data_IF_864261147577
#
_entry.id   IF_864261147577
#
_cell.length_a   1.000
_cell.length_b   1.000
_cell.length_c   1.000
_cell.angle_alpha   90.00
_cell.angle_beta   90.00
_cell.angle_gamma   90.00
#
_symmetry.space_group_name_H-M   'P 1'
#
loop_
_entity.id
_entity.type
_entity.pdbx_description
1 polymer ?
#
# COMPACT_ATOMS: atom_id res chain seq x y z
N UNK A 1 -19.25 -5.11 -39.45
CA UNK A 1 -18.84 -6.35 -38.80
C UNK A 1 -19.22 -6.38 -38.00
N UNK A 2 -19.85 -8.28 -37.78
CA UNK A 2 -21.26 -8.03 -37.30
C UNK A 2 -20.98 -8.02 -35.82
N UNK A 3 -22.12 -7.33 -34.85
CA UNK A 3 -22.20 -7.25 -33.14
C UNK A 3 -22.35 -8.32 -32.35
N UNK A 4 -21.59 -8.01 -31.70
CA UNK A 4 -21.51 -9.52 -30.65
C UNK A 4 -21.81 -8.67 -29.14
N UNK A 5 -22.84 -8.66 -28.87
CA UNK A 5 -23.43 -8.42 -27.59
C UNK A 5 -22.39 -8.27 -26.55
N UNK A 6 -22.26 -7.87 -25.10
CA UNK A 6 -21.62 -7.68 -24.12
C UNK A 6 -22.76 -8.42 -23.29
N UNK A 7 -23.11 -9.79 -23.03
CA UNK A 7 -23.78 -10.13 -21.88
C UNK A 7 -22.94 -10.63 -20.36
N UNK A 8 -22.18 -9.51 -19.60
CA UNK A 8 -21.68 -9.87 -18.36
C UNK A 8 -22.65 -9.45 -17.30
N UNK A 9 -22.60 -10.26 -16.60
CA UNK A 9 -23.02 -10.12 -15.22
C UNK A 9 -22.05 -9.58 -14.19
N UNK A 10 -22.23 -8.39 -14.01
CA UNK A 10 -20.96 -7.97 -12.91
C UNK A 10 -21.54 -8.76 -11.70
N UNK A 11 -21.18 -9.45 -11.22
CA UNK A 11 -21.37 -9.75 -9.24
C UNK A 11 -20.56 -9.01 -8.68
N UNK A 12 -21.26 -8.45 -7.82
CA UNK A 12 -19.92 -7.95 -6.28
C UNK A 12 -20.83 -9.05 -5.08
N UNK A 13 -19.09 -9.46 -4.77
CA UNK A 13 -19.64 -10.14 -3.10
C UNK A 13 -18.98 -9.52 -2.47
N UNK A 14 -19.82 -9.33 -1.41
CA UNK A 14 -18.83 -8.83 0.19
C UNK A 14 -18.59 -9.87 1.04
N UNK A 15 -18.60 -10.85 0.46
CA UNK A 15 -18.02 -12.08 1.82
C UNK A 15 -16.99 -13.13 0.26
N UNK A 16 -15.81 -13.55 0.77
CA UNK A 16 -14.89 -14.09 0.40
C UNK A 16 -15.26 -15.08 -0.52
N UNK A 17 -15.29 -15.24 -1.89
CA UNK A 17 -15.89 -16.12 -3.28
C UNK A 17 -15.10 -17.04 -3.38
N UNK A 18 -14.61 -18.40 -3.41
CA UNK A 18 -14.02 -18.97 -4.07
C UNK A 18 -13.94 -19.57 -5.37
N UNK A 19 -15.33 -19.73 -5.46
CA UNK A 19 -16.00 -20.43 -7.10
C UNK A 19 -16.36 -19.01 -7.55
N UNK A 20 -16.29 -18.64 -9.02
CA UNK A 20 -17.23 -18.14 -9.46
C UNK A 20 -17.78 -19.18 -10.60
N UNK A 21 -19.16 -19.24 -10.60
CA UNK A 21 -19.83 -19.89 -11.42
C UNK A 21 -20.68 -19.37 -12.18
N UNK A 22 -20.12 -19.57 -13.76
CA UNK A 22 -21.05 -19.33 -14.69
C UNK A 22 -21.98 -20.19 -15.20
N UNK A 23 -23.32 -19.55 -15.27
CA UNK A 23 -24.32 -20.81 -15.71
C UNK A 23 -25.20 -20.34 -16.96
N UNK A 24 -25.62 -20.74 -18.19
CA UNK A 24 -26.34 -20.49 -19.04
C UNK A 24 -27.84 -20.40 -18.68
N UNK A 25 -28.56 -19.25 -18.33
CA UNK A 25 -29.68 -19.57 -18.09
C UNK A 25 -30.69 -19.27 -19.40
N UNK A 26 -30.49 -18.99 -20.33
CA UNK A 26 -31.25 -18.78 -21.43
C UNK A 26 -30.55 -19.55 -22.99
N UNK A 27 -30.76 -20.27 -23.93
CA UNK A 27 -30.04 -20.34 -25.06
C UNK A 27 -31.32 -20.87 -26.25
N UNK A 28 -31.20 -20.34 -27.24
CA UNK A 28 -31.91 -20.10 -28.75
C UNK A 28 -31.22 -20.89 -29.54
N UNK A 29 -30.38 -22.20 -29.45
CA UNK A 29 -29.97 -22.69 -30.23
C UNK A 29 -29.67 -24.37 -29.96
N UNK A 30 -30.17 -24.93 -30.45
CA UNK A 30 -29.33 -26.17 -30.34
C UNK A 30 -28.25 -27.06 -30.52
N UNK A 31 -27.58 -25.74 -30.77
CA UNK A 31 -25.89 -26.22 -31.08
C UNK A 31 -25.68 -26.26 -29.44
N UNK A 32 -24.23 -26.82 -29.36
CA UNK A 32 -23.44 -26.73 -27.92
C UNK A 32 -22.72 -25.36 -28.08
N UNK A 33 -22.68 -24.87 -27.00
CA UNK A 33 -22.23 -23.12 -26.50
C UNK A 33 -20.80 -23.59 -25.82
N UNK A 34 -19.96 -22.89 -26.58
CA UNK A 34 -19.04 -23.00 -25.90
C UNK A 34 -18.71 -21.38 -25.01
N UNK A 35 -18.78 -20.97 -24.10
CA UNK A 35 -17.85 -19.90 -23.23
C UNK A 35 -16.98 -19.32 -22.95
N UNK A 36 -16.45 -18.56 -23.58
CA UNK A 36 -15.16 -17.58 -23.92
C UNK A 36 -15.06 -17.12 -23.02
N UNK A 37 -14.52 -16.48 -22.12
CA UNK A 37 -14.28 -15.53 -21.19
C UNK A 37 -12.28 -15.01 -21.76
N UNK A 38 -12.78 -14.08 -22.06
CA UNK A 38 -11.63 -12.92 -22.69
C UNK A 38 -11.05 -12.35 -21.34
N UNK A 39 -11.89 -11.75 -20.46
CA UNK A 39 -10.72 -11.41 -19.34
C UNK A 39 -11.81 -11.08 -18.19
N UNK A 40 -11.39 -11.83 -17.02
CA UNK A 40 -11.75 -11.71 -15.67
C UNK A 40 -10.95 -10.71 -14.63
N UNK A 41 -11.78 -9.89 -14.09
CA UNK A 41 -10.91 -9.19 -13.38
C UNK A 41 -11.84 -9.18 -11.65
N UNK A 42 -10.98 -9.78 -10.56
CA UNK A 42 -11.30 -10.34 -9.24
C UNK A 42 -10.66 -9.06 -8.20
N UNK A 43 -11.38 -7.99 -8.06
CA UNK A 43 -11.02 -7.31 -6.80
C UNK A 43 -11.13 -7.48 -5.60
N UNK A 44 -9.97 -7.90 -4.64
CA UNK A 44 -10.02 -7.64 -3.17
C UNK A 44 -9.77 -6.80 -2.71
N UNK A 45 -10.58 -6.31 -1.91
CA UNK A 45 -9.88 -5.16 -0.66
C UNK A 45 -9.88 -6.01 0.56
N UNK A 46 -8.92 -5.63 1.18
CA UNK A 46 -7.93 -5.96 2.02
C UNK A 46 -8.09 -5.39 3.97
N UNK A 47 -8.44 -5.74 4.73
CA UNK A 47 -8.05 -5.24 6.11
C UNK A 47 -6.97 -4.02 5.93
N UNK A 48 -6.80 -2.38 6.32
CA UNK A 48 -6.02 -1.82 6.37
C UNK A 48 -4.26 -2.86 7.09
N UNK A 49 -3.23 -2.68 6.44
CA UNK A 49 -2.07 -3.33 6.67
C UNK A 49 -2.41 -4.69 6.27
N UNK A 50 -2.90 -5.14 5.67
CA UNK A 50 -2.67 -7.09 4.86
C UNK A 50 -3.12 -6.92 3.67
N UNK A 51 -2.72 -8.14 2.98
CA UNK A 51 -2.88 -8.19 1.73
C UNK A 51 -2.62 -9.78 1.22
N UNK A 52 -2.62 -10.41 0.04
CA UNK A 52 -2.64 -11.53 -0.38
C UNK A 52 -4.49 -12.00 -0.16
N UNK A 53 -4.45 -13.43 -0.81
CA UNK A 53 -6.06 -13.72 -1.47
C UNK A 53 -6.46 -14.07 -0.57
N UNK A 54 -6.10 -13.97 0.93
CA UNK A 54 -6.59 -13.89 2.03
C UNK A 54 -6.69 -13.17 3.35
N UNK A 55 -5.98 -11.71 2.51
CA UNK A 55 -5.61 -11.19 3.80
C UNK A 55 -5.01 -11.81 5.17
N UNK A 56 -3.66 -12.18 4.98
CA UNK A 56 -3.28 -13.08 6.15
C UNK A 56 -1.71 -12.43 6.13
N UNK A 57 -1.21 -11.77 4.94
CA UNK A 57 0.05 -11.47 4.79
C UNK A 57 -0.22 -9.81 5.25
N UNK A 58 0.67 -9.44 6.35
CA UNK A 58 1.13 -8.11 7.07
C UNK A 58 1.76 -7.42 6.18
N UNK A 59 1.44 -6.14 5.58
CA UNK A 59 2.14 -5.09 4.84
C UNK A 59 3.35 -5.04 5.47
N UNK A 60 4.33 -4.08 4.41
CA UNK A 60 5.93 -3.69 4.92
C UNK A 60 5.65 -2.47 6.18
N UNK A 61 6.13 -2.67 7.18
CA UNK A 61 6.45 -1.74 8.20
C UNK A 61 6.79 -0.02 7.40
N UNK A 62 6.97 -0.29 6.52
CA UNK A 62 7.37 1.00 5.74
C UNK A 62 6.35 1.60 5.17
N UNK A 63 5.03 1.05 5.14
CA UNK A 63 4.03 1.44 4.55
C UNK A 63 2.99 0.60 4.96
N UNK A 64 2.66 0.73 6.50
CA UNK A 64 1.86 -0.29 7.62
C UNK A 64 0.46 -0.60 7.08
N UNK A 65 -0.05 0.02 6.68
CA UNK A 65 -1.64 0.51 6.41
C UNK A 65 -1.87 0.77 5.04
N UNK A 66 -1.00 1.18 4.07
CA UNK A 66 -0.87 1.43 2.29
C UNK A 66 -0.67 0.45 1.64
N UNK A 67 0.33 -0.91 1.85
CA UNK A 67 0.22 -1.98 1.07
C UNK A 67 -0.94 -2.18 -0.02
N UNK A 68 -0.21 -2.79 -1.45
CA UNK A 68 -1.12 -2.77 -2.15
C UNK A 68 -1.70 -4.82 -1.62
N UNK A 69 -2.98 -4.55 -2.27
CA UNK A 69 -3.93 -6.12 -1.41
C UNK A 69 -3.56 -7.42 -2.70
N UNK A 70 -2.69 -7.00 -3.71
CA UNK A 70 -2.46 -8.40 -4.46
C UNK A 70 -0.64 -8.56 -4.17
N UNK A 71 0.26 -7.76 -3.85
CA UNK A 71 1.89 -8.34 -4.37
C UNK A 71 2.17 -7.69 -2.52
N UNK A 72 1.96 -6.69 -1.71
CA UNK A 72 2.05 -6.13 -0.54
C UNK A 72 3.29 -5.00 -0.60
N UNK A 73 3.25 -4.55 -1.57
CA UNK A 73 4.14 -3.37 -2.23
C UNK A 73 3.81 -2.16 -2.10
N UNK A 74 4.40 -1.28 -1.80
CA UNK A 74 3.99 0.30 -0.67
C UNK A 74 3.80 1.14 -2.36
N UNK A 75 2.78 1.06 -2.80
CA UNK A 75 2.77 2.47 -4.07
C UNK A 75 2.96 3.72 -3.77
N UNK A 76 2.17 4.00 -2.68
CA UNK A 76 1.94 5.26 -2.08
C UNK A 76 3.39 6.25 -1.22
N UNK A 77 4.26 5.39 -1.25
CA UNK A 77 5.76 5.79 -0.84
C UNK A 77 5.91 5.21 0.52
N UNK A 78 7.28 5.09 1.00
CA UNK A 78 7.90 4.55 1.98
C UNK A 78 8.35 5.42 3.50
N UNK A 79 7.86 5.19 4.40
CA UNK A 79 8.33 6.08 5.73
C UNK A 79 9.60 5.20 5.93
N UNK A 80 10.23 6.40 6.12
CA UNK A 80 11.58 6.18 6.35
C UNK A 80 12.78 5.40 4.95
N UNK A 81 12.15 5.56 3.70
CA UNK A 81 12.61 4.90 2.81
C UNK A 81 12.33 5.91 1.37
N UNK A 82 12.99 5.44 0.33
CA UNK A 82 12.97 6.29 -0.66
C UNK A 82 12.78 5.91 -2.30
N UNK A 83 12.78 4.59 -2.17
CA UNK A 83 12.01 3.69 -3.63
C UNK A 83 10.99 3.04 -3.46
N UNK A 84 9.93 3.57 -3.76
CA UNK A 84 8.67 3.03 -3.74
C UNK A 84 9.03 2.32 -5.36
N UNK A 85 7.99 0.92 -5.59
CA UNK A 85 7.43 0.39 -4.28
C UNK A 85 8.39 -0.37 -3.69
N UNK A 86 9.35 -0.86 -3.36
CA UNK A 86 10.00 -1.85 -2.47
C UNK A 86 10.46 -1.08 -1.45
N UNK A 87 10.83 -0.35 -1.06
CA UNK A 87 11.34 0.61 -0.02
C UNK A 87 12.52 0.01 1.04
N UNK A 88 13.59 -0.36 -0.08
CA UNK A 88 14.97 -0.72 0.17
C UNK A 88 15.54 0.22 0.63
N UNK A 89 15.95 1.23 -0.11
CA UNK A 89 17.06 2.33 -0.10
C UNK A 89 16.21 3.69 1.19
N UNK A 90 16.63 3.41 2.47
CA UNK A 90 16.55 4.10 3.16
C UNK A 90 17.33 5.49 3.00
N UNK A 91 15.94 6.46 4.07
CA UNK A 91 16.00 7.58 4.34
C UNK A 91 18.02 7.76 4.46
N UNK A 92 18.56 8.99 3.61
CA UNK A 92 20.05 9.43 3.16
C UNK A 92 20.06 10.29 5.24
N UNK A 93 20.93 10.61 5.81
CA UNK A 93 20.65 11.07 7.04
C UNK A 93 20.53 12.82 7.35
N UNK A 94 19.71 13.43 7.84
CA UNK A 94 19.33 14.22 8.29
C UNK A 94 17.78 14.15 6.96
N UNK A 95 17.47 12.94 6.71
CA UNK A 95 16.23 13.19 6.24
C UNK A 95 15.20 12.27 6.93
N UNK A 96 13.67 12.55 6.52
CA UNK A 96 12.80 11.34 7.56
C UNK A 96 11.55 11.75 6.77
N UNK A 97 10.50 10.28 6.52
CA UNK A 97 9.38 10.53 6.35
C UNK A 97 8.81 9.99 5.33
N UNK A 98 7.95 10.00 4.94
CA UNK A 98 7.14 9.76 4.02
C UNK A 98 8.02 9.92 2.67
N UNK A 99 8.92 9.03 1.94
CA UNK A 99 9.99 9.20 0.66
C UNK A 99 10.69 10.07 0.72
N UNK A 100 10.99 10.55 2.38
CA UNK A 100 12.62 10.57 2.90
C UNK A 100 12.18 12.89 2.67
N UNK A 101 10.91 12.82 2.33
CA UNK A 101 10.34 14.09 2.27
C UNK A 101 10.58 14.96 2.59
N UNK A 102 10.92 15.29 4.07
CA UNK A 102 11.09 15.73 5.53
C UNK A 102 12.80 15.95 5.68
N UNK A 103 13.09 17.23 6.19
CA UNK A 103 14.38 17.32 6.67
C UNK A 103 14.26 17.30 8.23
N UNK A 104 15.10 16.42 8.83
CA UNK A 104 15.66 16.86 10.26
C UNK A 104 15.91 17.91 10.93
N UNK A 105 15.14 17.98 11.93
CA UNK A 105 15.12 19.79 12.75
C UNK A 105 16.64 20.22 12.89
N UNK A 106 17.33 21.72 12.35
CA UNK A 106 18.06 21.96 12.92
C UNK A 106 18.19 21.91 14.57
N UNK A 107 17.50 21.80 15.00
CA UNK A 107 16.94 21.60 16.53
C UNK A 107 18.03 20.17 16.93
N UNK A 108 17.93 19.19 16.32
CA UNK A 108 18.45 18.00 16.55
C UNK A 108 20.27 18.04 16.50
N UNK A 109 20.66 17.03 17.53
CA UNK A 109 22.34 17.57 16.95
C UNK A 109 22.77 16.43 16.22
N UNK A 110 24.31 17.72 15.14
CA UNK A 110 23.89 17.70 13.86
C UNK A 110 23.17 17.04 12.43
N UNK A 111 21.78 17.83 12.69
CA UNK A 111 20.72 16.84 12.01
C UNK A 111 20.38 16.03 11.99
N UNK A 112 20.46 14.90 12.86
CA UNK A 112 19.81 13.64 13.26
C UNK A 112 19.17 13.44 13.88
N UNK A 113 18.12 12.63 13.22
CA UNK A 113 16.72 12.15 13.34
C UNK A 113 16.53 10.92 12.89
N UNK A 114 15.70 10.22 13.67
CA UNK A 114 15.05 8.91 13.23
C UNK A 114 14.30 9.09 12.02
N UNK A 115 15.03 8.10 11.24
CA UNK A 115 14.10 8.59 9.84
C UNK A 115 12.48 8.41 9.14
N UNK A 116 12.21 7.50 10.27
CA UNK A 116 10.45 7.34 9.99
C UNK A 116 9.65 8.52 10.76
N UNK A 117 10.04 8.95 11.77
CA UNK A 117 9.02 9.89 12.82
C UNK A 117 9.96 10.94 13.19
N UNK A 118 11.20 10.93 12.54
CA UNK A 118 11.78 12.76 12.65
C UNK A 118 12.52 13.26 13.74
N UNK A 119 12.32 12.19 14.97
CA UNK A 119 12.54 12.63 16.41
C UNK A 119 14.30 13.06 16.52
N UNK A 120 14.61 13.47 17.16
CA UNK A 120 15.79 13.83 17.43
C UNK A 120 16.65 12.35 18.41
N UNK A 121 17.79 11.96 17.64
CA UNK A 121 17.94 10.77 17.68
C UNK A 121 18.98 10.43 18.73
N UNK A 122 20.02 11.85 18.69
CA UNK A 122 21.34 12.16 19.14
C UNK A 122 20.90 12.91 19.72
N UNK A 123 20.13 13.66 20.59
CA UNK A 123 19.54 14.50 21.37
C UNK A 123 19.69 15.60 21.22
N UNK A 124 19.58 17.14 21.51
CA UNK A 124 19.17 18.54 21.33
C UNK A 124 20.61 18.77 20.93
N UNK A 125 20.02 20.06 19.71
CA UNK A 125 21.34 20.91 19.89
C UNK A 125 21.01 22.45 20.61
N UNK A 126 21.33 22.83 21.53
CA UNK A 126 20.99 24.31 22.19
C UNK A 126 19.65 24.20 22.95
N UNK A 127 18.99 22.82 22.60
CA UNK A 127 17.48 22.74 23.00
C UNK A 127 17.66 21.70 24.71
N UNK A 128 16.80 21.77 25.46
CA UNK A 128 16.23 21.40 26.59
C UNK A 128 15.56 19.89 26.13
N UNK A 129 15.06 19.00 26.73
CA UNK A 129 13.49 17.99 26.69
C UNK A 129 14.33 17.22 25.45
N UNK A 130 15.17 16.11 25.41
CA UNK A 130 15.61 15.41 24.15
C UNK A 130 13.84 14.21 24.49
N UNK A 131 13.56 13.73 23.46
CA UNK A 131 14.01 13.36 22.14
C UNK A 131 13.74 15.27 21.34
N UNK A 132 12.49 15.29 21.90
CA UNK A 132 11.92 16.51 21.17
C UNK A 132 12.53 17.68 20.69
N UNK A 133 13.53 17.94 21.64
CA UNK A 133 14.05 19.69 21.25
C UNK A 133 13.12 20.72 21.13
N UNK A 134 12.08 20.88 22.09
CA UNK A 134 11.21 21.93 21.91
C UNK A 134 11.87 23.50 22.95
N UNK A 135 12.15 22.90 23.83
CA UNK A 135 12.59 23.81 25.27
C UNK A 135 14.10 24.73 25.03
N UNK A 136 14.04 25.95 24.33
CA UNK A 136 15.16 26.83 24.32
C UNK A 136 15.67 27.03 25.78
N UNK A 137 16.99 26.95 26.06
CA UNK A 137 17.66 27.54 26.98
C UNK A 137 17.54 29.35 27.04
N UNK A 138 16.63 29.56 27.93
CA UNK A 138 16.44 31.47 27.91
C UNK A 138 17.94 32.13 28.53
#
# INVERSE_FOLDING_TARGET
>A
MPSNNYYGVVYSYTTPTKVLTFSVTESRTNKSLALLLCEVYAYADCYEGTWGVQCQNPCNKSCSDTCRFDDGLCNDGCFGYSDPPRCLKACEAGTWGLNCAKKCSSKCFNSSCDRINGVCDKGCHGYSNPPNCTLGNL
#
